data_IF_628883990531
#
_entry.id   IF_628883990531
#
_cell.length_a   1.000
_cell.length_b   1.000
_cell.length_c   1.000
_cell.angle_alpha   90.00
_cell.angle_beta   90.00
_cell.angle_gamma   90.00
#
_symmetry.space_group_name_H-M   'P 1'
#
loop_
_entity.id
_entity.type
_entity.pdbx_description
1 polymer ?
#
# COMPACT_ATOMS: atom_id res chain seq x y z
N UNK A 1 22.10 -17.81 -9.51
CA UNK A 1 22.87 -17.42 -8.28
C UNK A 1 22.18 -16.58 -7.26
N UNK A 2 21.75 -17.10 -6.14
CA UNK A 2 21.05 -16.29 -5.04
C UNK A 2 21.76 -15.26 -4.48
N UNK A 3 21.60 -14.15 -4.63
CA UNK A 3 22.20 -12.97 -3.94
C UNK A 3 21.91 -12.83 -2.35
N UNK A 4 22.32 -12.95 -1.45
CA UNK A 4 21.84 -13.33 -0.11
C UNK A 4 21.56 -12.35 0.06
N UNK A 5 20.42 -11.62 0.72
CA UNK A 5 20.09 -10.14 1.27
C UNK A 5 20.63 -9.96 2.47
N UNK A 6 21.33 -9.52 2.32
CA UNK A 6 21.79 -8.72 3.95
C UNK A 6 20.92 -7.92 4.74
N UNK A 7 20.99 -8.58 5.48
CA UNK A 7 19.87 -8.32 7.24
C UNK A 7 20.73 -7.05 7.43
N UNK A 8 19.43 -6.32 6.84
CA UNK A 8 19.49 -4.63 7.12
C UNK A 8 18.95 -4.50 8.81
N UNK A 9 19.32 -4.21 9.85
CA UNK A 9 18.29 -4.42 11.11
C UNK A 9 17.97 -3.20 11.14
N UNK A 10 16.56 -3.02 11.44
CA UNK A 10 15.60 -2.05 12.49
C UNK A 10 16.74 -1.02 12.48
N UNK A 11 16.95 0.42 12.23
CA UNK A 11 17.25 1.52 12.93
C UNK A 11 16.37 1.36 13.60
N UNK A 12 17.03 1.50 15.66
CA UNK A 12 16.44 2.08 16.26
C UNK A 12 15.75 3.28 16.25
N UNK A 13 14.16 3.32 16.67
CA UNK A 13 13.16 4.57 16.23
C UNK A 13 13.77 5.81 17.53
N UNK A 14 15.14 6.23 17.18
CA UNK A 14 14.46 6.92 17.82
C UNK A 14 15.16 8.76 16.71
N UNK A 15 14.45 9.83 17.18
CA UNK A 15 13.84 11.01 16.73
C UNK A 15 15.38 11.94 16.15
N UNK A 16 15.23 11.90 15.23
CA UNK A 16 15.99 13.67 15.16
C UNK A 16 14.97 14.70 14.90
N UNK A 17 14.54 15.75 15.95
CA UNK A 17 15.18 17.41 15.96
C UNK A 17 14.16 17.57 17.07
N UNK A 18 15.45 18.31 17.76
CA UNK A 18 15.17 19.55 18.88
C UNK A 18 15.05 18.13 20.20
N UNK A 19 15.95 18.15 20.68
CA UNK A 19 17.10 18.77 22.27
C UNK A 19 18.16 17.71 22.57
N UNK A 20 19.43 17.98 21.79
CA UNK A 20 20.80 17.36 22.19
C UNK A 20 20.99 17.48 24.11
N UNK A 21 19.94 17.85 24.86
CA UNK A 21 20.12 17.64 26.18
C UNK A 21 18.68 16.83 26.79
N UNK A 22 18.33 16.31 25.62
CA UNK A 22 17.06 15.24 26.46
C UNK A 22 17.25 13.72 25.91
N UNK A 23 17.68 13.81 24.66
CA UNK A 23 18.14 12.51 24.06
C UNK A 23 19.27 12.03 24.46
N UNK A 24 20.03 12.25 24.95
CA UNK A 24 21.24 11.91 25.90
C UNK A 24 20.88 11.05 27.19
N UNK A 25 19.89 11.77 27.84
CA UNK A 25 19.47 11.23 28.77
C UNK A 25 18.40 10.30 28.18
N UNK A 26 17.24 10.13 27.69
CA UNK A 26 16.33 9.14 27.09
C UNK A 26 17.24 8.41 26.17
N UNK A 27 18.12 8.06 25.74
CA UNK A 27 18.79 6.57 25.12
C UNK A 27 19.65 6.11 26.51
N UNK A 28 20.43 7.24 27.34
CA UNK A 28 21.08 6.14 28.52
C UNK A 28 20.20 5.77 29.60
N UNK A 29 18.33 5.97 29.28
CA UNK A 29 17.49 5.78 30.24
C UNK A 29 17.33 4.58 29.56
N UNK A 30 16.86 4.77 28.58
CA UNK A 30 16.48 2.61 27.57
C UNK A 30 17.74 2.09 27.34
N UNK A 31 18.80 2.56 27.43
CA UNK A 31 20.03 1.35 27.66
C UNK A 31 20.10 1.26 28.93
N UNK A 32 20.21 1.78 30.07
CA UNK A 32 20.06 1.62 31.28
C UNK A 32 19.08 0.88 31.93
N UNK A 33 17.81 0.81 31.68
CA UNK A 33 16.61 -0.10 31.93
C UNK A 33 16.83 -1.09 31.54
N UNK A 34 17.60 -1.24 30.02
CA UNK A 34 17.73 -2.49 29.14
C UNK A 34 18.92 -3.74 30.29
N UNK A 35 20.07 -2.38 30.54
CA UNK A 35 21.10 -3.05 31.24
C UNK A 35 20.72 -3.56 32.64
N UNK A 36 19.60 -2.92 33.48
CA UNK A 36 19.07 -3.18 34.59
C UNK A 36 18.58 -4.34 34.54
N UNK A 37 17.40 -5.04 33.16
CA UNK A 37 16.47 -5.55 32.98
C UNK A 37 17.56 -7.27 33.30
N UNK A 38 18.47 -6.63 32.31
CA UNK A 38 19.90 -7.73 32.19
C UNK A 38 20.09 -8.31 33.36
N UNK A 39 20.47 -6.97 34.34
CA UNK A 39 21.60 -6.99 35.46
C UNK A 39 20.57 -8.11 36.38
N UNK A 40 19.27 -7.40 36.43
CA UNK A 40 18.29 -8.22 37.35
C UNK A 40 17.97 -9.59 37.24
N UNK A 41 18.17 -9.82 35.67
CA UNK A 41 17.98 -11.15 35.59
C UNK A 41 18.82 -11.85 35.50
N UNK A 42 20.22 -11.73 35.42
CA UNK A 42 21.33 -12.29 35.58
C UNK A 42 21.79 -12.62 36.62
N UNK A 43 20.98 -12.07 37.88
CA UNK A 43 21.45 -12.19 39.01
C UNK A 43 20.51 -13.66 39.48
N UNK A 44 19.24 -14.01 38.84
CA UNK A 44 18.21 -14.98 39.26
C UNK A 44 18.66 -15.89 38.08
N UNK A 45 19.86 -16.25 37.63
CA UNK A 45 20.28 -17.22 36.66
C UNK A 45 21.67 -18.09 36.78
N UNK A 46 21.50 -19.40 36.65
CA UNK A 46 23.10 -20.41 36.58
C UNK A 46 23.60 -20.02 35.31
N UNK A 47 24.48 -18.77 34.97
CA UNK A 47 25.23 -18.34 33.85
C UNK A 47 26.69 -18.77 34.00
N UNK A 48 26.74 -19.81 33.08
CA UNK A 48 28.60 -20.39 33.57
C UNK A 48 28.89 -20.07 32.15
N UNK A 49 28.47 -19.45 31.34
CA UNK A 49 29.37 -18.84 29.86
C UNK A 49 28.88 -17.23 29.24
N UNK A 50 29.57 -17.22 27.96
CA UNK A 50 29.47 -16.16 27.07
C UNK A 50 28.10 -16.71 26.34
N UNK A 51 28.17 -18.05 25.62
CA UNK A 51 27.10 -18.62 25.18
C UNK A 51 25.98 -18.65 25.86
N UNK A 52 25.59 -18.72 27.07
CA UNK A 52 24.58 -18.55 28.21
C UNK A 52 23.83 -17.37 27.94
N UNK A 53 24.94 -16.20 27.63
CA UNK A 53 24.52 -14.85 27.82
C UNK A 53 23.97 -14.03 26.31
N UNK A 54 24.64 -14.90 25.35
CA UNK A 54 23.86 -14.57 24.05
C UNK A 54 22.90 -15.50 23.35
N UNK A 55 22.41 -16.19 24.03
CA UNK A 55 21.22 -17.06 24.39
C UNK A 55 20.24 -16.81 24.72
N UNK A 56 20.42 -15.94 25.97
CA UNK A 56 19.92 -15.15 27.04
C UNK A 56 19.35 -13.61 26.42
N UNK A 57 20.39 -13.00 25.78
CA UNK A 57 20.01 -11.74 24.79
C UNK A 57 18.96 -12.33 23.56
N UNK A 58 19.43 -13.05 23.16
CA UNK A 58 18.79 -13.32 21.50
C UNK A 58 16.99 -14.01 22.32
N UNK A 59 16.94 -14.37 23.48
CA UNK A 59 15.47 -14.55 23.87
C UNK A 59 14.56 -13.53 24.51
N UNK A 60 15.76 -12.43 25.04
CA UNK A 60 15.18 -11.32 25.43
C UNK A 60 14.94 -10.27 24.22
N UNK A 61 15.21 -10.19 23.24
CA UNK A 61 15.38 -9.67 21.92
C UNK A 61 13.77 -10.31 21.58
N UNK A 62 13.73 -11.50 21.10
CA UNK A 62 12.59 -12.07 20.72
C UNK A 62 11.31 -12.11 21.29
N UNK A 63 11.44 -11.78 23.16
CA UNK A 63 10.19 -11.39 23.84
C UNK A 63 10.19 -10.00 23.38
N UNK A 64 10.83 -8.85 23.15
CA UNK A 64 10.77 -7.90 22.80
C UNK A 64 9.48 -7.90 21.02
N UNK A 65 10.44 -8.19 20.19
CA UNK A 65 9.91 -8.53 19.04
C UNK A 65 8.80 -9.43 19.07
N UNK A 66 8.16 -9.84 19.64
CA UNK A 66 6.97 -10.54 20.24
C UNK A 66 5.90 -10.40 20.61
N UNK A 67 6.28 -9.20 21.33
CA UNK A 67 5.47 -7.89 21.99
C UNK A 67 4.41 -7.51 21.27
N UNK A 68 3.11 -7.55 21.58
CA UNK A 68 2.31 -6.35 21.08
C UNK A 68 2.55 -4.97 21.27
N UNK A 69 2.52 -4.05 20.06
CA UNK A 69 3.09 -2.69 20.37
C UNK A 69 1.76 -1.33 20.11
N UNK A 70 1.36 -0.72 21.00
CA UNK A 70 0.08 0.04 20.83
C UNK A 70 -0.20 0.82 19.53
N UNK A 71 1.72 1.62 19.33
CA UNK A 71 1.66 1.99 17.80
C UNK A 71 1.34 1.26 16.51
N UNK A 72 1.54 -0.44 16.94
CA UNK A 72 1.17 -0.94 16.03
C UNK A 72 0.02 -1.58 15.68
N UNK A 73 -0.55 -0.55 16.72
CA UNK A 73 -1.73 -1.83 17.21
C UNK A 73 -2.68 -3.10 17.21
N UNK A 74 -1.47 -3.35 18.15
CA UNK A 74 -1.74 -4.99 18.44
C UNK A 74 -0.46 -5.61 17.93
N UNK A 75 0.15 -5.37 16.66
CA UNK A 75 1.35 -5.85 15.86
C UNK A 75 2.40 -6.23 16.41
N UNK A 76 3.08 -6.66 16.56
CA UNK A 76 4.64 -7.07 17.43
C UNK A 76 5.32 -6.60 16.40
N UNK A 77 6.88 -6.07 16.61
CA UNK A 77 7.76 -5.66 15.87
C UNK A 77 8.33 -6.97 14.57
N UNK A 78 7.90 -8.04 15.28
CA UNK A 78 8.47 -8.94 14.13
C UNK A 78 6.98 -8.91 13.03
N UNK A 79 6.25 -9.06 13.60
CA UNK A 79 4.56 -8.79 12.63
C UNK A 79 4.73 -7.38 11.31
N UNK A 80 5.60 -6.54 11.85
CA UNK A 80 5.22 -5.59 11.34
C UNK A 80 6.69 -5.05 10.41
N UNK A 81 7.64 -5.36 10.62
CA UNK A 81 8.73 -6.28 10.06
C UNK A 81 8.20 -7.08 8.29
N UNK A 82 7.78 -8.40 8.83
CA UNK A 82 7.26 -8.68 7.90
C UNK A 82 6.35 -8.44 7.02
N UNK A 83 5.11 -7.49 7.69
CA UNK A 83 4.01 -6.27 6.51
C UNK A 83 4.82 -5.53 6.03
N UNK A 84 5.67 -4.86 6.04
CA UNK A 84 6.64 -3.52 5.31
C UNK A 84 7.93 -4.89 4.47
N UNK A 85 8.30 -5.48 3.96
CA UNK A 85 9.10 -6.33 3.85
C UNK A 85 9.16 -7.50 3.33
N UNK A 86 8.06 -8.27 3.05
CA UNK A 86 7.84 -9.02 2.84
C UNK A 86 5.86 -9.49 3.05
N UNK A 87 5.31 -8.20 2.56
CA UNK A 87 3.82 -8.53 2.71
C UNK A 87 3.26 -9.61 1.83
N UNK A 88 4.04 -10.12 0.77
CA UNK A 88 3.28 -11.53 -0.31
C UNK A 88 4.10 -12.78 0.36
N UNK A 89 4.70 -12.86 1.31
CA UNK A 89 5.83 -13.90 2.22
C UNK A 89 5.54 -13.84 2.85
N UNK A 90 4.42 -13.61 3.91
CA UNK A 90 4.13 -13.99 5.20
C UNK A 90 2.96 -14.26 5.92
N UNK A 91 2.79 -15.69 5.12
CA UNK A 91 1.43 -16.36 5.18
C UNK A 91 0.90 -16.66 6.50
N UNK A 92 2.11 -16.98 7.47
CA UNK A 92 2.08 -16.99 8.61
C UNK A 92 1.02 -15.72 9.41
N UNK A 93 0.71 -14.92 8.90
CA UNK A 93 0.28 -13.31 9.49
C UNK A 93 -0.85 -12.98 8.06
N UNK A 94 -0.92 -13.40 6.78
CA UNK A 94 -1.51 -12.81 6.04
C UNK A 94 -1.87 -13.71 4.69
N UNK A 95 -2.93 -13.77 3.86
CA UNK A 95 -3.06 -14.53 2.88
C UNK A 95 -3.45 -13.83 1.72
N UNK A 96 -3.61 -14.11 0.50
CA UNK A 96 -4.16 -13.36 -0.29
C UNK A 96 -4.81 -14.19 -1.31
N UNK A 97 -5.74 -14.25 -1.75
CA UNK A 97 -6.41 -15.24 -2.13
C UNK A 97 -6.35 -15.12 -3.61
N UNK A 98 -5.79 -16.33 -4.28
CA UNK A 98 -5.20 -15.79 -5.83
C UNK A 98 -6.69 -16.32 -6.97
N UNK A 99 -7.78 -16.45 -6.23
CA UNK A 99 -9.14 -16.14 -6.95
C UNK A 99 -10.09 -15.63 -5.63
N UNK A 100 -10.93 -14.45 -5.68
CA UNK A 100 -11.91 -14.26 -5.31
C UNK A 100 -13.02 -14.81 -5.00
N UNK A 101 -13.82 -15.05 -4.39
CA UNK A 101 -14.66 -15.65 -3.91
C UNK A 101 -16.27 -15.16 -4.53
N UNK A 102 -16.43 -14.03 -4.52
CA UNK A 102 -17.71 -13.08 -4.97
C UNK A 102 -17.78 -13.44 -6.45
N UNK A 103 -19.10 -14.12 -7.27
CA UNK A 103 -19.32 -13.52 -8.62
C UNK A 103 -19.30 -12.76 -9.17
N UNK A 104 -19.36 -11.51 -8.70
CA UNK A 104 -18.87 -10.10 -9.18
C UNK A 104 -17.67 -9.57 -8.86
N UNK A 105 -16.62 -8.99 -9.60
CA UNK A 105 -15.60 -8.18 -8.69
C UNK A 105 -16.17 -6.67 -9.54
N UNK A 106 -16.63 -5.96 -8.19
CA UNK A 106 -17.08 -4.53 -8.24
C UNK A 106 -16.12 -3.26 -8.00
N UNK A 107 -15.70 -2.94 -8.91
CA UNK A 107 -14.70 -1.74 -8.33
C UNK A 107 -14.36 -1.17 -9.91
N UNK A 108 -13.87 0.43 -9.52
CA UNK A 108 -12.68 1.03 -10.42
C UNK A 108 -12.64 0.52 -11.42
N UNK A 109 -11.54 -0.47 -10.64
CA UNK A 109 -10.32 -1.08 -11.05
C UNK A 109 -10.86 -2.28 -12.40
N UNK A 110 -11.81 -2.81 -11.18
CA UNK A 110 -12.15 -4.08 -12.02
C UNK A 110 -13.03 -3.91 -12.93
N UNK A 111 -13.47 -2.70 -13.65
CA UNK A 111 -14.13 -2.29 -14.17
C UNK A 111 -13.23 -1.68 -15.84
N UNK A 112 -12.21 -1.27 -15.36
CA UNK A 112 -11.06 -0.90 -15.69
C UNK A 112 -10.59 -1.99 -16.75
N UNK A 113 -9.66 -2.72 -15.71
CA UNK A 113 -9.06 -3.79 -16.33
C UNK A 113 -9.82 -4.88 -17.33
N UNK A 114 -11.43 -5.39 -17.17
CA UNK A 114 -12.34 -5.91 -17.94
C UNK A 114 -12.75 -5.29 -19.08
N UNK A 115 -12.54 -3.64 -19.35
CA UNK A 115 -13.08 -3.09 -20.05
C UNK A 115 -11.71 -2.97 -20.94
N UNK A 116 -10.59 -2.60 -20.42
CA UNK A 116 -9.45 -3.05 -21.33
C UNK A 116 -8.76 -4.12 -22.15
N UNK A 117 -9.49 -5.43 -21.04
CA UNK A 117 -9.09 -6.65 -21.85
C UNK A 117 -9.86 -6.92 -22.83
N UNK A 118 -11.22 -6.74 -22.26
CA UNK A 118 -12.16 -6.63 -23.71
C UNK A 118 -11.88 -6.31 -24.83
N UNK A 119 -11.37 -4.73 -24.59
CA UNK A 119 -11.07 -3.99 -25.82
C UNK A 119 -10.35 -4.13 -26.83
N UNK A 120 -9.39 -4.94 -25.93
CA UNK A 120 -8.02 -5.31 -26.74
C UNK A 120 -8.36 -6.61 -27.83
N UNK A 121 -8.94 -7.52 -27.42
CA UNK A 121 -9.80 -8.44 -27.86
C UNK A 121 -8.57 -9.65 -28.36
N UNK A 122 -8.86 -10.59 -29.39
CA UNK A 122 -8.21 -11.56 -30.06
C UNK A 122 -7.46 -10.76 -31.07
N UNK A 123 -7.74 -9.76 -31.79
CA UNK A 123 -7.47 -9.45 -32.83
C UNK A 123 -6.16 -8.37 -32.32
N UNK A 124 -6.15 -7.65 -31.00
CA UNK A 124 -5.14 -6.71 -30.15
C UNK A 124 -5.71 -4.96 -31.24
N UNK A 125 -5.26 -4.32 -30.07
CA UNK A 125 -5.55 -2.95 -30.21
C UNK A 125 -4.23 -2.03 -31.09
N UNK A 126 -4.58 -1.61 -31.89
CA UNK A 126 -3.63 -0.88 -32.51
C UNK A 126 -3.11 0.22 -31.65
N UNK A 127 -2.66 0.97 -31.56
CA UNK A 127 -1.70 2.22 -30.86
C UNK A 127 -1.83 3.33 -31.55
N UNK A 128 -1.64 4.69 -30.72
CA UNK A 128 -1.22 6.03 -31.59
C UNK A 128 -0.06 5.80 -31.84
N UNK A 129 0.81 6.72 -32.94
CA UNK A 129 2.38 6.80 -33.05
C UNK A 129 2.85 6.82 -31.92
N UNK A 130 2.65 7.84 -30.84
CA UNK A 130 3.14 7.78 -29.38
C UNK A 130 3.09 6.70 -28.49
N UNK A 131 2.61 5.52 -28.87
CA UNK A 131 1.95 4.17 -28.14
C UNK A 131 1.02 4.29 -27.31
N UNK A 132 0.07 5.34 -27.36
CA UNK A 132 -0.95 5.71 -26.41
C UNK A 132 -2.16 4.87 -26.98
N UNK A 133 -3.11 4.66 -25.82
CA UNK A 133 -4.47 3.77 -26.31
C UNK A 133 -5.50 5.12 -27.42
N UNK A 134 -6.07 4.46 -28.09
CA UNK A 134 -6.58 5.73 -29.38
C UNK A 134 -7.60 6.42 -28.33
N UNK A 135 -8.13 7.74 -29.20
CA UNK A 135 -8.91 8.71 -28.31
C UNK A 135 -10.25 8.62 -28.37
N UNK A 136 -11.32 7.65 -28.95
CA UNK A 136 -12.43 7.07 -28.98
C UNK A 136 -12.39 5.91 -28.42
N UNK A 137 -11.41 5.01 -28.12
CA UNK A 137 -11.28 3.70 -26.75
C UNK A 137 -11.37 4.18 -25.84
N UNK A 138 -10.78 5.44 -25.64
CA UNK A 138 -10.44 5.90 -23.67
C UNK A 138 -12.11 6.42 -23.82
N UNK A 139 -12.64 7.39 -24.66
CA UNK A 139 -13.69 8.12 -24.56
C UNK A 139 -15.26 6.95 -24.01
N UNK A 140 -15.25 6.11 -25.25
CA UNK A 140 -16.38 4.89 -24.44
C UNK A 140 -15.92 4.52 -23.28
N UNK A 141 -14.64 4.15 -22.68
CA UNK A 141 -14.68 3.33 -21.57
C UNK A 141 -14.54 4.45 -20.56
N UNK A 142 -14.72 5.95 -20.65
CA UNK A 142 -14.69 6.90 -19.46
C UNK A 142 -16.07 7.09 -19.49
N UNK A 143 -16.67 7.06 -20.92
CA UNK A 143 -17.85 6.82 -20.57
C UNK A 143 -19.03 6.50 -19.79
N UNK A 144 -18.81 5.08 -19.69
CA UNK A 144 -19.60 3.97 -19.23
C UNK A 144 -18.20 4.08 -17.47
N UNK A 145 -17.35 4.28 -17.30
CA UNK A 145 -16.54 4.77 -16.00
C UNK A 145 -17.47 5.73 -15.03
N UNK A 146 -17.45 6.84 -15.84
CA UNK A 146 -18.30 8.16 -15.24
C UNK A 146 -19.82 7.86 -14.90
N UNK A 147 -20.32 6.93 -15.67
CA UNK A 147 -21.75 6.34 -15.76
C UNK A 147 -22.39 6.15 -13.58
N UNK A 148 -21.07 4.95 -13.45
CA UNK A 148 -20.60 4.64 -12.80
C UNK A 148 -20.39 5.01 -11.19
N UNK A 149 -19.27 5.49 -11.33
CA UNK A 149 -18.50 6.93 -10.40
C UNK A 149 -18.51 8.02 -11.14
N UNK A 150 -19.76 8.50 -10.62
CA UNK A 150 -19.79 10.45 -11.09
C UNK A 150 -18.57 11.17 -10.11
N UNK A 151 -17.83 11.72 -10.74
CA UNK A 151 -16.64 12.30 -10.60
C UNK A 151 -16.98 14.17 -9.99
N UNK A 152 -16.65 14.53 -9.19
CA UNK A 152 -17.13 15.87 -8.51
C UNK A 152 -16.84 16.92 -10.11
N UNK A 153 -15.48 16.93 -10.05
CA UNK A 153 -15.32 17.61 -11.49
C UNK A 153 -15.71 16.59 -12.61
N UNK A 154 -15.97 16.48 -13.88
CA UNK A 154 -15.97 15.83 -14.76
C UNK A 154 -15.09 16.52 -16.01
N UNK A 155 -13.67 15.59 -16.75
CA UNK A 155 -12.82 16.55 -17.44
C UNK A 155 -13.49 17.12 -18.59
N UNK A 156 -13.69 18.54 -18.94
CA UNK A 156 -14.15 19.20 -20.24
C UNK A 156 -14.06 18.40 -21.41
N UNK A 157 -12.56 17.75 -21.45
CA UNK A 157 -12.47 16.93 -22.48
C UNK A 157 -11.42 15.88 -22.43
N UNK A 158 -11.84 14.29 -22.75
CA UNK A 158 -10.60 13.51 -23.06
C UNK A 158 -10.23 13.50 -24.23
N UNK A 159 -8.75 13.49 -24.31
CA UNK A 159 -7.90 14.01 -25.61
C UNK A 159 -7.28 12.96 -25.64
N UNK A 160 -6.39 12.63 -25.22
CA UNK A 160 -4.96 11.61 -25.17
C UNK A 160 -5.20 10.52 -23.93
N UNK A 161 -4.68 9.52 -23.77
CA UNK A 161 -4.74 8.30 -22.68
C UNK A 161 -4.75 9.09 -21.35
N UNK A 162 -3.56 9.90 -21.23
CA UNK A 162 -3.23 10.40 -19.89
C UNK A 162 -4.17 11.82 -19.02
N UNK A 163 -4.62 12.25 -20.33
CA UNK A 163 -6.27 12.63 -19.87
C UNK A 163 -7.48 11.90 -18.79
N UNK A 164 -7.41 11.04 -19.14
CA UNK A 164 -7.91 9.73 -18.19
C UNK A 164 -6.99 8.80 -17.26
N UNK A 165 -6.39 9.69 -16.38
CA UNK A 165 -5.85 8.59 -15.45
C UNK A 165 -5.68 7.55 -15.43
N UNK A 166 -6.54 7.24 -14.63
CA UNK A 166 -7.25 5.73 -14.27
C UNK A 166 -7.23 5.07 -15.21
N UNK A 167 -8.12 5.08 -16.41
CA UNK A 167 -7.54 4.03 -17.79
C UNK A 167 -5.74 3.87 -18.19
N UNK A 168 -5.17 5.03 -18.28
CA UNK A 168 -3.71 4.89 -18.21
C UNK A 168 -2.66 3.81 -17.28
N UNK A 169 -3.40 4.05 -15.86
CA UNK A 169 -2.45 3.47 -14.86
C UNK A 169 -2.90 2.71 -15.19
N UNK A 170 -4.17 1.47 -15.23
CA UNK A 170 -4.71 0.19 -16.10
C UNK A 170 -3.61 0.00 -16.57
N UNK A 171 -3.42 -0.07 -17.48
CA UNK A 171 -2.92 0.24 -18.96
C UNK A 171 -1.41 0.08 -18.12
N UNK A 172 -0.46 0.57 -17.75
CA UNK A 172 0.75 0.45 -17.23
C UNK A 172 0.43 -1.04 -16.39
N UNK A 173 -0.10 -1.07 -15.76
CA UNK A 173 -0.21 -2.08 -14.66
C UNK A 173 -0.33 -3.11 -15.30
N UNK A 174 -1.41 -3.48 -15.79
CA UNK A 174 -1.73 -4.44 -16.84
C UNK A 174 -0.46 -5.06 -17.44
N UNK A 175 0.50 -3.99 -18.22
CA UNK A 175 1.64 -4.51 -18.70
C UNK A 175 2.22 -4.77 -17.55
N UNK A 176 2.95 -4.13 -16.76
CA UNK A 176 3.60 -4.60 -15.78
C UNK A 176 3.27 -5.96 -15.05
N UNK A 177 1.90 -6.55 -15.25
CA UNK A 177 2.09 -7.89 -14.79
C UNK A 177 2.01 -8.79 -15.89
N UNK A 178 2.33 -8.82 -16.94
CA UNK A 178 2.46 -8.74 -18.00
C UNK A 178 1.01 -9.80 -19.16
N UNK A 179 0.02 -9.34 -18.88
CA UNK A 179 -1.34 -9.40 -18.83
C UNK A 179 -1.45 -9.24 -21.10
N UNK A 180 -0.79 -8.25 -21.26
CA UNK A 180 -0.22 -7.27 -22.07
C UNK A 180 1.00 -7.25 -22.74
N UNK A 181 0.82 -7.43 -23.93
CA UNK A 181 2.59 -6.97 -24.55
C UNK A 181 2.18 -5.71 -25.99
N UNK A 182 3.36 -5.33 -26.43
CA UNK A 182 3.34 -4.42 -27.41
C UNK A 182 4.06 -5.14 -28.26
N UNK A 183 3.70 -4.75 -29.88
CA UNK A 183 4.21 -5.79 -30.83
C UNK A 183 3.53 -4.83 -32.31
N UNK A 184 4.50 -4.06 -32.92
CA UNK A 184 4.76 -3.46 -34.11
C UNK A 184 3.64 -2.51 -34.25
N UNK A 185 3.25 -1.80 -32.89
CA UNK A 185 2.59 -0.61 -32.75
C UNK A 185 0.61 -1.00 -32.64
N UNK A 186 0.99 -2.36 -32.01
CA UNK A 186 -0.58 -2.90 -31.83
C UNK A 186 0.39 -3.55 -29.79
N UNK A 187 -1.36 -3.36 -28.95
CA UNK A 187 -1.00 -4.02 -28.27
C UNK A 187 -2.18 -5.85 -28.26
N UNK A 188 -1.23 -6.39 -27.41
CA UNK A 188 -2.19 -7.93 -27.84
C UNK A 188 -2.25 -8.50 -26.05
N UNK A 189 -2.98 -9.19 -26.05
CA UNK A 189 -2.93 -9.70 -24.57
C UNK A 189 -2.20 -11.44 -25.05
N UNK A 190 -1.52 -11.40 -23.66
CA UNK A 190 -0.51 -12.32 -23.89
C UNK A 190 -1.24 -13.75 -23.67
N UNK A 191 -0.50 -15.31 -24.21
CA UNK A 191 -1.15 -16.02 -23.77
C UNK A 191 -1.37 -16.57 -22.03
N UNK A 192 -0.99 -15.45 -21.47
CA UNK A 192 -1.18 -15.60 -19.84
C UNK A 192 -2.52 -14.89 -19.66
N UNK A 193 -2.70 -13.86 -20.21
CA UNK A 193 -3.92 -13.66 -19.99
C UNK A 193 -5.24 -14.74 -20.38
N UNK A 194 -4.75 -15.28 -21.78
CA UNK A 194 -6.09 -16.50 -21.87
C UNK A 194 -6.00 -17.06 -20.95
N UNK A 195 -4.79 -17.82 -21.36
CA UNK A 195 -4.97 -18.88 -19.87
C UNK A 195 -5.92 -18.53 -18.40
N UNK A 196 -6.05 -17.05 -17.56
CA UNK A 196 -6.31 -16.51 -16.25
C UNK A 196 -7.66 -16.58 -16.84
N UNK A 197 -8.06 -15.71 -18.14
CA UNK A 197 -9.36 -15.47 -18.23
C UNK A 197 -10.29 -16.81 -18.49
N UNK A 198 -9.76 -17.82 -19.34
CA UNK A 198 -10.40 -19.12 -19.30
C UNK A 198 -10.75 -20.18 -17.65
N UNK A 199 -9.56 -19.66 -17.25
CA UNK A 199 -9.56 -20.41 -15.32
C UNK A 199 -10.58 -19.92 -14.84
N UNK A 200 -10.78 -18.36 -14.87
CA UNK A 200 -11.94 -17.60 -13.34
C UNK A 200 -11.99 -16.17 -13.45
N UNK A 201 -11.56 -15.64 -14.85
CA UNK A 201 -11.70 -14.04 -15.83
C UNK A 201 -11.11 -13.42 -14.43
N UNK A 202 -12.10 -12.01 -14.38
CA UNK A 202 -11.71 -11.43 -13.63
C UNK A 202 -11.14 -11.59 -11.80
N UNK A 203 -12.02 -12.60 -11.54
CA UNK A 203 -11.60 -13.49 -9.98
C UNK A 203 -10.35 -13.76 -10.00
N UNK A 204 -9.63 -14.17 -11.29
CA UNK A 204 -8.07 -14.77 -10.87
C UNK A 204 -7.29 -13.36 -11.49
N UNK A 205 -8.11 -12.44 -12.54
CA UNK A 205 -6.72 -11.72 -12.85
C UNK A 205 -6.85 -10.13 -11.96
N UNK A 206 -7.53 -10.43 -11.24
CA UNK A 206 -8.08 -8.94 -10.08
C UNK A 206 -6.57 -9.17 -8.89
N UNK A 207 -6.72 -10.22 -8.19
CA UNK A 207 -5.81 -10.28 -7.39
C UNK A 207 -4.00 -9.80 -7.86
N UNK A 208 -3.83 -10.92 -9.39
CA UNK A 208 -2.03 -10.32 -9.54
C UNK A 208 -2.70 -8.91 -10.35
N UNK A 209 -3.33 -8.38 -10.92
CA UNK A 209 -3.04 -6.82 -11.18
C UNK A 209 -3.26 -6.15 -9.60
N UNK A 210 -3.96 -6.64 -8.84
CA UNK A 210 -3.52 -6.03 -7.68
C UNK A 210 -1.95 -6.04 -7.31
N UNK A 211 -1.70 -7.64 -6.88
CA UNK A 211 0.03 -7.55 -6.87
C UNK A 211 1.17 -6.71 -7.63
N UNK A 212 0.75 -6.78 -8.77
CA UNK A 212 1.53 -5.88 -9.62
C UNK A 212 1.46 -4.61 -9.40
N UNK A 213 0.43 -3.89 -9.33
CA UNK A 213 0.13 -2.28 -8.80
C UNK A 213 0.88 -1.69 -7.43
N UNK A 214 1.30 -3.01 -6.12
CA UNK A 214 2.23 -2.65 -5.13
C UNK A 214 3.47 -3.07 -5.77
N UNK A 215 3.97 -4.11 -6.37
CA UNK A 215 5.54 -4.34 -6.11
C UNK A 215 6.01 -3.62 -7.75
N UNK A 216 5.46 -3.36 -8.75
CA UNK A 216 5.88 -2.62 -9.63
C UNK A 216 5.52 -1.15 -10.48
N UNK A 217 4.01 -0.62 -10.07
CA UNK A 217 3.90 0.42 -10.43
C UNK A 217 4.06 1.68 -8.80
N UNK A 218 5.01 2.49 -9.33
CA UNK A 218 5.66 3.48 -8.37
C UNK A 218 4.36 4.43 -8.53
N UNK A 219 4.17 4.77 -6.94
CA UNK A 219 2.68 5.45 -6.64
C UNK A 219 2.52 6.47 -7.14
N UNK A 220 3.58 7.27 -7.06
CA UNK A 220 4.02 9.16 -7.42
C UNK A 220 4.24 9.55 -8.54
N UNK A 221 4.12 8.42 -9.65
CA UNK A 221 3.69 8.79 -10.92
C UNK A 221 2.08 9.13 -11.04
N UNK A 222 1.42 9.24 -10.49
CA UNK A 222 0.25 9.65 -10.53
C UNK A 222 -0.65 11.02 -9.94
N UNK A 223 0.55 12.00 -8.94
CA UNK A 223 0.30 13.01 -8.29
C UNK A 223 1.15 14.11 -8.80
N UNK A 224 2.55 14.01 -8.62
CA UNK A 224 3.50 14.75 -9.12
C UNK A 224 3.51 15.52 -7.43
N UNK A 225 3.67 14.52 -6.51
CA UNK A 225 4.23 14.68 -5.20
C UNK A 225 5.72 13.65 -5.10
N UNK A 226 6.26 13.90 -4.10
CA UNK A 226 7.39 13.54 -3.93
C UNK A 226 7.39 11.88 -4.03
N UNK A 227 8.52 11.70 -4.45
CA UNK A 227 8.60 9.90 -4.51
C UNK A 227 8.64 9.47 -2.67
N UNK A 228 7.72 8.84 -2.21
CA UNK A 228 7.56 8.40 -1.00
C UNK A 228 7.32 6.67 -0.78
N UNK A 229 8.53 5.57 -1.24
CA UNK A 229 8.87 5.01 -1.25
C UNK A 229 8.25 3.76 0.17
N UNK A 230 8.65 4.44 0.96
CA UNK A 230 8.66 3.91 2.57
C UNK A 230 7.05 4.39 2.28
N UNK A 231 6.50 5.31 2.57
CA UNK A 231 4.66 5.39 2.34
C UNK A 231 4.11 3.63 1.47
N UNK A 232 4.83 3.83 0.66
CA UNK A 232 4.11 2.64 -0.23
C UNK A 232 4.39 1.66 0.36
N UNK A 233 5.32 1.13 1.12
CA UNK A 233 5.38 -0.05 2.07
C UNK A 233 4.55 -0.36 3.59
N UNK A 234 4.04 0.74 3.45
CA UNK A 234 3.17 0.95 4.23
C UNK A 234 2.16 0.12 4.49
N UNK A 235 1.38 -0.45 3.04
CA UNK A 235 -0.07 -0.59 2.56
C UNK A 235 -0.48 -1.67 3.05
N UNK A 236 -0.06 -2.67 3.74
CA UNK A 236 0.19 -3.86 4.28
C UNK A 236 -0.84 -3.50 5.50
N UNK A 237 -0.03 -2.33 6.54
CA UNK A 237 -0.48 -2.15 7.83
C UNK A 237 -1.64 -1.20 7.47
N UNK A 238 -1.83 -0.37 6.42
CA UNK A 238 -3.00 0.36 6.54
C UNK A 238 -4.71 -0.44 6.09
N UNK A 239 -4.01 -1.69 5.19
CA UNK A 239 -5.33 -2.50 4.81
C UNK A 239 -5.34 -3.73 6.35
N UNK A 240 -5.00 -3.60 7.20
CA UNK A 240 -4.98 -4.19 8.39
C UNK A 240 -5.27 -3.02 9.05
N UNK A 241 -5.20 -1.90 9.55
CA UNK A 241 -6.10 -0.96 10.38
C UNK A 241 -7.46 -0.79 9.47
N UNK A 242 -7.94 -1.20 8.16
CA UNK A 242 -8.87 -0.91 7.54
C UNK A 242 -10.01 -1.73 7.72
N UNK A 243 -9.44 -3.13 7.67
CA UNK A 243 -9.88 -4.63 8.35
C UNK A 243 -10.25 -4.49 9.77
N UNK A 244 -9.03 -3.63 10.49
CA UNK A 244 -9.48 -3.82 12.30
C UNK A 244 -10.67 -2.90 12.47
N UNK A 245 -10.44 -1.81 11.82
CA UNK A 245 -11.26 -0.22 12.12
C UNK A 245 -12.64 0.01 10.92
N UNK A 246 -12.54 -0.99 10.12
CA UNK A 246 -13.45 -0.05 8.76
C UNK A 246 -14.44 -0.73 8.86
N UNK A 247 -15.09 -1.40 9.47
CA UNK A 247 -16.70 -1.70 9.33
C UNK A 247 -17.08 -0.76 9.91
N UNK A 248 -17.03 0.06 10.24
CA UNK A 248 -17.77 1.81 10.77
C UNK A 248 -17.25 2.52 9.75
N UNK A 249 -17.85 3.83 9.31
CA UNK A 249 -17.65 4.34 8.89
C UNK A 249 -16.29 5.46 9.74
N UNK A 250 -14.99 5.73 9.64
CA UNK A 250 -14.10 6.66 10.26
C UNK A 250 -13.61 7.60 9.18
N UNK A 251 -13.00 8.89 10.30
CA UNK A 251 -12.32 9.90 9.21
C UNK A 251 -11.17 8.95 8.95
N UNK A 252 -10.59 10.15 7.24
CA UNK A 252 -9.18 9.57 7.19
C UNK A 252 -8.74 9.80 7.90
N UNK A 253 -8.40 11.16 8.51
CA UNK A 253 -7.25 11.00 9.94
C UNK A 253 -7.17 10.40 10.29
N UNK A 254 -8.01 9.49 11.14
CA UNK A 254 -8.19 8.22 12.15
C UNK A 254 -6.92 7.31 11.34
N UNK A 255 -6.70 7.37 9.82
CA UNK A 255 -5.69 6.28 9.24
C UNK A 255 -4.33 7.02 9.49
N UNK A 256 -4.76 8.13 9.24
CA UNK A 256 -3.52 9.16 8.89
C UNK A 256 -2.59 8.93 10.47
N UNK A 257 -3.04 9.29 11.64
CA UNK A 257 -2.41 9.64 12.69
C UNK A 257 -2.20 7.95 13.15
N UNK A 258 -3.15 6.41 12.58
CA UNK A 258 -2.45 5.74 12.81
C UNK A 258 -0.84 5.23 12.35
N UNK A 259 -0.82 5.83 10.99
CA UNK A 259 0.42 5.31 9.87
C UNK A 259 1.70 6.67 10.80
N UNK A 260 1.55 7.68 11.03
CA UNK A 260 2.27 8.90 11.66
C UNK A 260 2.72 8.05 12.46
N UNK A 261 1.96 7.71 13.90
CA UNK A 261 2.68 7.42 14.55
C UNK A 261 3.24 5.82 14.57
N UNK A 262 2.46 5.20 13.82
CA UNK A 262 4.01 4.00 13.54
C UNK A 262 5.00 3.83 13.34
N UNK A 263 4.97 5.37 12.10
CA UNK A 263 6.25 5.55 11.10
C UNK A 263 6.46 6.85 10.95
N UNK A 264 6.87 7.37 12.35
CA UNK A 264 7.76 8.82 12.59
C UNK A 264 8.69 9.11 11.49
N UNK A 265 9.39 8.45 11.20
CA UNK A 265 10.44 8.31 10.01
C UNK A 265 10.00 8.62 8.89
N UNK A 266 8.30 8.51 8.09
CA UNK A 266 7.76 8.80 6.89
C UNK A 266 8.65 10.78 6.62
N UNK A 267 8.42 11.45 8.01
CA UNK A 267 9.02 12.62 7.56
C UNK A 267 10.00 12.89 7.21
N UNK A 268 10.81 11.87 7.31
CA UNK A 268 12.27 12.03 6.34
C UNK A 268 12.52 11.96 4.94
N UNK A 269 11.15 11.41 4.01
CA UNK A 269 11.08 11.57 3.02
C UNK A 269 10.20 12.34 2.09
N UNK A 270 10.24 13.49 3.06
CA UNK A 270 9.29 14.64 2.82
C UNK A 270 10.11 15.37 2.46
N UNK A 271 10.05 16.17 1.49
CA UNK A 271 11.08 17.84 0.75
C UNK A 271 10.77 18.50 1.32
N UNK A 272 11.02 19.30 3.00
CA UNK A 272 10.35 20.34 3.32
C UNK A 272 10.53 21.86 2.01
N UNK A 273 9.36 22.66 2.25
CA UNK A 273 9.27 23.01 1.12
C UNK A 273 8.46 24.60 1.87
N UNK A 274 9.13 25.92 1.26
CA UNK A 274 8.26 27.13 2.12
C UNK A 274 7.14 27.72 2.62
N UNK A 275 6.71 27.14 1.50
CA UNK A 275 4.96 27.49 1.68
C UNK A 275 3.82 26.49 2.73
N UNK A 276 4.56 25.42 3.09
CA UNK A 276 3.87 24.57 3.44
C UNK A 276 3.90 24.87 5.34
N UNK A 277 2.73 25.29 5.95
CA UNK A 277 2.49 25.85 7.47
C UNK A 277 2.82 24.70 8.48
N UNK A 278 2.29 23.40 7.73
CA UNK A 278 2.96 22.16 8.65
C UNK A 278 3.77 20.97 8.27
N UNK A 279 5.05 20.89 8.33
CA UNK A 279 5.23 19.80 7.78
C UNK A 279 5.00 18.38 7.63
N UNK A 280 3.66 18.19 8.64
CA UNK A 280 2.91 16.80 7.97
C UNK A 280 1.98 16.94 7.28
N UNK A 281 1.67 18.07 6.80
CA UNK A 281 0.20 17.86 5.70
C UNK A 281 0.62 17.44 4.71
N UNK A 282 1.92 17.95 4.03
CA UNK A 282 2.47 16.60 2.62
C UNK A 282 2.15 15.55 2.93
N UNK A 283 2.53 15.07 3.80
CA UNK A 283 2.42 13.40 3.87
C UNK A 283 1.64 12.75 4.19
N UNK A 284 0.40 13.39 5.28
CA UNK A 284 -1.20 13.09 5.22
C UNK A 284 -1.97 13.38 4.33
N UNK A 285 -1.51 14.62 3.40
CA UNK A 285 -2.15 14.19 1.59
C UNK A 285 -1.68 13.39 0.74
N UNK A 286 -0.61 13.10 1.30
CA UNK A 286 -0.02 11.81 -0.01
C UNK A 286 -0.35 10.77 0.38
N UNK A 287 -0.81 10.19 2.18
CA UNK A 287 -1.28 8.78 2.43
C UNK A 287 -2.54 8.67 2.19
N UNK A 288 -3.47 9.99 2.43
CA UNK A 288 -5.14 10.06 1.96
C UNK A 288 -5.47 9.87 0.59
N UNK A 289 -4.41 10.49 -0.65
CA UNK A 289 -4.83 10.42 -2.04
C UNK A 289 -4.25 9.15 -2.36
N UNK A 290 -3.22 8.52 -1.77
CA UNK A 290 -2.28 7.52 -2.66
C UNK A 290 -2.81 6.48 -2.45
N UNK A 291 -2.59 6.04 -0.38
CA UNK A 291 -3.66 4.85 -0.14
C UNK A 291 -5.13 4.99 -0.25
N UNK A 292 -5.53 5.54 0.52
CA UNK A 292 -7.14 5.80 0.62
C UNK A 292 -7.58 5.99 -1.07
N UNK A 293 -7.93 7.03 -1.92
CA UNK A 293 -8.06 7.14 -2.77
C UNK A 293 -7.89 6.33 -3.49
N UNK A 294 -6.88 6.33 -4.65
CA UNK A 294 -5.92 5.66 -5.62
C UNK A 294 -5.81 4.20 -5.18
N UNK A 295 -5.10 3.79 -4.41
CA UNK A 295 -5.07 2.93 -4.13
C UNK A 295 -6.28 2.03 -3.41
N UNK A 296 -6.52 1.95 -2.41
CA UNK A 296 -7.82 1.33 -1.36
C UNK A 296 -9.21 1.49 -2.43
N UNK A 297 -9.85 3.02 -2.49
CA UNK A 297 -10.68 3.05 -3.32
C UNK A 297 -11.12 2.95 -4.44
N UNK A 298 -9.71 2.89 -5.09
CA UNK A 298 -9.49 2.24 -6.47
C UNK A 298 -9.74 0.71 -6.71
N UNK A 299 -9.64 0.29 -5.80
CA UNK A 299 -9.70 -1.01 -5.94
C UNK A 299 -11.14 -1.59 -5.33
N UNK A 300 -11.47 -0.82 -4.62
CA UNK A 300 -12.70 -1.20 -4.31
C UNK A 300 -12.43 -1.78 -2.74
N UNK A 301 -11.71 -1.70 -2.32
CA UNK A 301 -11.53 -2.35 -0.70
C UNK A 301 -12.31 -1.57 0.58
N UNK A 302 -12.53 -0.06 -0.08
CA UNK A 302 -12.94 0.82 0.55
C UNK A 302 -13.90 1.98 -0.05
N UNK A 303 -15.31 2.22 0.85
CA UNK A 303 -16.06 2.90 0.48
C UNK A 303 -15.48 4.12 0.86
N UNK A 304 -15.70 5.52 -0.02
CA UNK A 304 -15.01 6.86 0.51
C UNK A 304 -16.10 8.20 0.03
N UNK A 305 -16.71 8.82 1.28
CA UNK A 305 -17.72 10.05 1.17
C UNK A 305 -17.00 10.44 1.55
N UNK A 306 -17.36 12.15 0.88
CA UNK A 306 -16.90 13.14 1.43
C UNK A 306 -17.79 14.01 2.39
N UNK A 307 -17.16 14.13 3.50
CA UNK A 307 -17.63 14.58 5.02
C UNK A 307 -17.36 16.21 5.04
N UNK A 308 -16.18 16.75 4.24
CA UNK A 308 -16.27 18.19 4.57
C UNK A 308 -17.00 18.75 3.94
N UNK A 309 -17.12 20.56 4.79
CA UNK A 309 -17.89 21.33 4.25
C UNK A 309 -16.97 22.49 2.97
N UNK A 310 -15.51 22.14 3.07
CA UNK A 310 -15.04 23.14 2.55
C UNK A 310 -14.57 22.55 1.00
N UNK A 311 -14.71 23.38 0.09
CA UNK A 311 -14.34 22.72 -1.36
C UNK A 311 -12.90 22.54 -1.62
N UNK A 312 -11.88 23.16 -0.74
CA UNK A 312 -10.46 23.27 -0.92
C UNK A 312 -9.86 21.89 0.45
N UNK A 313 -10.70 21.53 1.08
CA UNK A 313 -9.90 20.75 2.04
C UNK A 313 -11.08 19.50 1.88
N UNK A 314 -11.13 18.53 0.85
CA UNK A 314 -11.81 17.47 0.88
C UNK A 314 -11.36 16.50 2.31
N UNK A 315 -12.25 16.36 2.88
CA UNK A 315 -12.37 16.07 4.40
C UNK A 315 -13.07 14.27 3.52
N UNK A 316 -12.42 13.34 3.98
CA UNK A 316 -13.43 11.93 3.75
C UNK A 316 -13.72 11.67 4.98
N UNK A 317 -14.76 10.37 5.07
CA UNK A 317 -15.08 9.04 5.36
C UNK A 317 -14.74 8.62 5.08
N UNK A 318 -14.22 7.08 5.97
CA UNK A 318 -14.01 5.67 4.92
C UNK A 318 -14.12 5.16 5.73
N UNK A 319 -14.80 3.09 4.92
CA UNK A 319 -15.30 1.85 5.56
C UNK A 319 -15.24 1.13 4.40
N UNK A 320 -14.71 0.08 5.04
CA UNK A 320 -14.11 -1.30 4.26
C UNK A 320 -15.41 -1.71 3.13
N UNK A 321 -15.05 -2.10 2.67
CA UNK A 321 -16.02 -2.95 1.44
C UNK A 321 -15.99 -4.98 2.01
N UNK A 322 -17.05 -5.35 1.91
CA UNK A 322 -16.12 -7.18 1.85
C UNK A 322 -15.53 -7.33 0.67
N UNK A 323 -14.93 -6.78 -0.46
CA UNK A 323 -13.67 -7.07 -0.84
C UNK A 323 -12.35 -6.77 -0.22
N UNK A 324 -12.36 -6.03 0.62
CA UNK A 324 -11.40 -6.09 1.43
C UNK A 324 -11.24 -7.45 2.31
N UNK A 325 -11.83 -8.30 2.91
CA UNK A 325 -11.95 -9.61 3.38
C UNK A 325 -11.77 -10.49 2.63
N UNK A 326 -12.39 -10.16 1.13
CA UNK A 326 -11.85 -11.48 0.19
C UNK A 326 -10.34 -11.38 -0.40
N UNK A 327 -10.18 -10.42 -0.35
CA UNK A 327 -9.00 -9.94 -0.93
C UNK A 327 -7.40 -10.77 -0.49
N UNK A 328 -7.77 -10.04 0.66
CA UNK A 328 -6.56 -10.31 2.19
C UNK A 328 -7.29 -10.77 3.30
N UNK A 329 -7.09 -11.67 3.80
CA UNK A 329 -7.31 -12.73 5.07
C UNK A 329 -6.25 -12.22 5.60
N UNK A 330 -6.69 -11.70 7.27
CA UNK A 330 -5.51 -11.41 8.05
C UNK A 330 -5.39 -12.91 9.32
N UNK A 331 -4.77 -13.16 10.04
CA UNK A 331 -4.39 -14.10 11.18
C UNK A 331 -3.65 -13.49 12.09
N UNK A 332 -3.18 -12.54 12.08
CA UNK A 332 -2.87 -11.83 13.26
C UNK A 332 -3.91 -11.74 15.03
#
# INVERSE_FOLDING_TARGET
MKKKAKIIPFPNVVDKSCKEGAQEEMDSNSMQALHDEIAQFLEGGNITSIKDVNIKIAELQNLQNDGALAEFHGLSPRQMYRFLYFPFESEEFVVFPDTLESPRVTSRAAFLITSLMNGIGEGGLKLTVKGNLPRKFIQEIAQGYYQQWPARFEPLSIRTETDFLPLHVVHLVVQLAGFIRKQKGKIFLTAKAGKTMATGGIKVIYPQIFKAYIEKFAWSYQDGHDELPFLQSTFLFSLYLLHRYGQEWRPHSFYEDAVVQAFPMLMDEIVPRPWHDNPEEPLRRCYSLRMLERFAGFFGLVDLEESGQDPLRAEWRVRATPLLSELVCFSV
#
